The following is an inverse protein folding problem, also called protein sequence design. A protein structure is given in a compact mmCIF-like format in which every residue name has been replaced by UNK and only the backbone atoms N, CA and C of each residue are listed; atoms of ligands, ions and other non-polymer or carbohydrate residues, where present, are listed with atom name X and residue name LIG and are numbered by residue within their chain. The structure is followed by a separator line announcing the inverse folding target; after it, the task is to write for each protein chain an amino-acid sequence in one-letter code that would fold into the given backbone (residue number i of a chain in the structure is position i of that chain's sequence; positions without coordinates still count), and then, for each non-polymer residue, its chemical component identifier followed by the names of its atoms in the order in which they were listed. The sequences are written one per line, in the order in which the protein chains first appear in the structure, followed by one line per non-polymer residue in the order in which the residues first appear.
data_IF_806194996437
#
_entry.id   IF_806194996437
#
_cell.length_a   1.000
_cell.length_b   1.000
_cell.length_c   1.000
_cell.angle_alpha   90.00
_cell.angle_beta   90.00
_cell.angle_gamma   90.00
#
_symmetry.space_group_name_H-M   'P 1'
#
loop_
_entity.id
_entity.type
_entity.pdbx_description
1 polymer ?
#
# COMPACT_ATOMS: atom_id res chain seq x y z
N UNK A 1 48.54 -6.50 -11.89
CA UNK A 1 47.17 -6.26 -11.33
C UNK A 1 46.80 -4.67 -11.58
N UNK A 2 47.01 -3.58 -10.89
CA UNK A 2 46.66 -2.52 -11.05
C UNK A 2 47.03 -1.44 -11.99
N UNK A 3 48.17 -1.41 -12.84
CA UNK A 3 48.16 -0.91 -13.99
C UNK A 3 47.49 -1.90 -15.34
N UNK A 4 47.32 -3.58 -15.39
CA UNK A 4 46.45 -4.04 -15.87
C UNK A 4 44.92 -3.39 -15.94
N UNK A 5 44.67 -3.45 -15.24
CA UNK A 5 43.10 -2.97 -14.30
C UNK A 5 42.84 -1.10 -15.15
N UNK A 6 43.78 -0.45 -15.19
CA UNK A 6 44.26 1.00 -15.70
C UNK A 6 43.92 0.92 -16.86
N UNK A 7 44.94 -0.13 -17.71
CA UNK A 7 44.74 -0.22 -19.49
C UNK A 7 43.42 -1.18 -19.59
N UNK A 8 42.65 -2.27 -18.92
CA UNK A 8 41.82 -2.79 -18.81
C UNK A 8 40.38 -1.58 -18.92
N UNK A 9 40.23 -0.69 -17.95
CA UNK A 9 39.46 0.38 -17.66
C UNK A 9 39.29 1.17 -18.74
N UNK A 10 40.80 1.69 -19.23
CA UNK A 10 40.84 2.57 -20.34
C UNK A 10 40.24 2.06 -21.52
N UNK A 11 40.27 0.86 -22.17
CA UNK A 11 40.28 0.41 -22.88
C UNK A 11 38.32 -0.01 -23.03
N UNK A 12 38.31 -0.20 -22.03
CA UNK A 12 36.27 -0.27 -21.98
C UNK A 12 35.55 0.90 -21.53
N UNK A 13 36.48 2.14 -21.02
CA UNK A 13 36.38 3.45 -21.70
C UNK A 13 35.02 3.58 -20.03
N UNK A 14 35.44 2.83 -19.05
CA UNK A 14 35.08 2.57 -17.70
C UNK A 14 35.49 4.04 -16.49
N UNK A 15 34.69 4.70 -15.59
CA UNK A 15 35.92 5.23 -14.74
C UNK A 15 35.38 4.09 -13.51
N UNK A 16 36.77 4.11 -13.23
CA UNK A 16 37.15 2.82 -11.86
C UNK A 16 37.96 3.29 -11.13
N UNK A 17 37.67 3.64 -9.87
CA UNK A 17 38.65 3.70 -9.04
C UNK A 17 39.56 2.75 -8.72
N UNK A 18 40.74 2.82 -8.61
CA UNK A 18 41.67 1.62 -8.75
C UNK A 18 42.31 1.79 -7.39
N UNK A 19 42.17 1.19 -6.14
CA UNK A 19 43.20 1.20 -4.96
C UNK A 19 43.79 -0.05 -4.79
N UNK A 20 45.23 0.12 -4.14
CA UNK A 20 45.47 -0.65 -4.16
C UNK A 20 46.16 -0.59 -2.32
N UNK A 21 45.55 -0.98 -1.32
CA UNK A 21 45.42 -1.71 -0.08
C UNK A 21 45.81 -2.93 0.49
N UNK A 22 46.42 -2.87 1.62
CA UNK A 22 46.30 -4.05 2.79
C UNK A 22 45.15 -4.79 2.96
N UNK A 23 45.08 -6.31 3.05
CA UNK A 23 43.69 -6.27 3.94
C UNK A 23 42.82 -6.12 5.35
N UNK A 24 44.03 -5.68 5.99
CA UNK A 24 43.77 -5.36 7.50
C UNK A 24 43.23 -3.57 6.97
N UNK A 25 43.31 -3.50 6.17
CA UNK A 25 42.40 -1.55 6.28
C UNK A 25 41.40 -2.07 5.07
N UNK A 26 40.62 -2.95 4.56
CA UNK A 26 39.30 -3.45 3.91
C UNK A 26 37.93 -2.96 4.69
N UNK A 27 38.14 -2.58 5.89
CA UNK A 27 37.20 -2.27 6.37
C UNK A 27 37.03 -0.29 6.02
N UNK A 28 38.22 0.27 6.48
CA UNK A 28 38.19 1.22 6.49
C UNK A 28 38.02 1.78 5.12
N UNK A 29 38.92 0.81 3.96
CA UNK A 29 38.49 1.43 2.52
C UNK A 29 36.94 1.29 2.20
N UNK A 30 35.94 0.27 2.37
CA UNK A 30 34.87 0.19 2.23
C UNK A 30 33.94 1.43 2.82
N UNK A 31 34.44 1.99 3.88
CA UNK A 31 34.36 2.82 4.48
C UNK A 31 34.63 4.61 3.82
N UNK A 32 35.47 4.29 3.28
CA UNK A 32 35.78 5.47 2.54
C UNK A 32 34.97 5.79 1.04
N UNK A 33 34.58 4.28 0.54
CA UNK A 33 33.47 4.50 -0.85
C UNK A 33 32.30 3.98 -0.16
N UNK A 34 31.41 4.86 0.43
CA UNK A 34 29.97 4.64 0.70
C UNK A 34 29.21 4.09 -0.35
N UNK A 35 29.43 4.80 -1.49
CA UNK A 35 28.45 4.81 -2.94
C UNK A 35 29.09 3.67 -3.83
N UNK A 36 29.96 3.05 -3.60
CA UNK A 36 30.27 1.19 -4.74
C UNK A 36 29.80 0.53 -4.08
N UNK A 37 28.75 -0.42 -4.80
CA UNK A 37 28.08 -1.45 -4.48
C UNK A 37 28.80 -2.38 -4.91
N UNK A 38 29.75 -2.33 -5.73
CA UNK A 38 30.61 -3.66 -6.71
C UNK A 38 32.14 -3.28 -6.65
N UNK A 39 32.69 -4.44 -6.28
CA UNK A 39 34.29 -3.96 -5.93
C UNK A 39 34.69 -5.53 -7.29
N UNK A 40 35.68 -5.13 -7.53
CA UNK A 40 36.78 -6.07 -8.27
C UNK A 40 37.94 -6.83 -7.49
N UNK A 41 38.24 -8.05 -7.22
CA UNK A 41 39.10 -8.34 -6.58
C UNK A 41 39.92 -9.79 -7.20
N UNK A 42 40.87 -10.67 -6.16
CA UNK A 42 40.92 -11.60 -6.61
C UNK A 42 41.01 -12.70 -5.37
N UNK A 43 41.04 -13.80 -5.11
CA UNK A 43 41.83 -14.37 -4.42
C UNK A 43 41.43 -14.62 -3.01
N UNK A 44 42.31 -14.37 -2.23
CA UNK A 44 41.98 -13.97 -0.54
C UNK A 44 41.21 -12.65 -0.42
N UNK A 45 41.86 -11.79 -1.22
CA UNK A 45 41.82 -10.78 -1.11
C UNK A 45 39.63 -10.54 -1.63
N UNK A 46 39.68 -10.89 -2.78
CA UNK A 46 38.47 -10.90 -3.22
C UNK A 46 37.47 -11.89 -1.87
N UNK A 47 37.88 -12.98 -1.34
CA UNK A 47 37.18 -13.50 -0.28
C UNK A 47 36.85 -12.77 1.35
N UNK A 48 37.88 -11.85 1.31
CA UNK A 48 37.59 -10.95 2.40
C UNK A 48 36.75 -10.30 2.42
N UNK A 49 36.99 -9.48 1.26
CA UNK A 49 36.14 -7.74 0.92
C UNK A 49 34.61 -8.40 0.54
N UNK A 50 34.42 -9.86 0.40
CA UNK A 50 32.65 -10.56 0.20
C UNK A 50 32.39 -10.77 1.58
N UNK A 51 33.61 -10.79 2.58
CA UNK A 51 32.46 -11.33 4.07
C UNK A 51 32.16 -9.65 4.86
N UNK A 52 32.25 -8.57 3.59
CA UNK A 52 31.75 -7.20 4.37
C UNK A 52 30.80 -6.95 3.62
N UNK A 53 29.71 -6.31 4.86
CA UNK A 53 28.31 -6.22 4.76
C UNK A 53 27.91 -5.13 3.25
N UNK A 54 26.97 -5.85 2.62
CA UNK A 54 25.87 -5.12 1.50
C UNK A 54 26.45 -4.86 0.33
N UNK A 55 28.06 -5.48 0.14
CA UNK A 55 28.92 -4.66 -1.19
C UNK A 55 28.92 -6.48 -2.18
N UNK A 56 29.22 -6.48 -3.57
CA UNK A 56 29.18 -7.24 -4.13
C UNK A 56 30.52 -7.28 -4.66
N UNK A 57 30.86 -8.34 -4.17
CA UNK A 57 32.49 -8.71 -5.04
C UNK A 57 32.91 -9.80 -6.07
N UNK A 58 33.02 -8.68 -7.56
CA UNK A 58 33.15 -9.84 -8.73
C UNK A 58 34.78 -10.09 -8.37
N UNK A 59 34.91 -11.29 -8.33
CA UNK A 59 36.25 -12.20 -8.26
C UNK A 59 36.46 -12.37 -9.67
N UNK A 60 37.85 -12.06 -10.02
CA UNK A 60 38.78 -12.04 -11.27
C UNK A 60 39.21 -13.70 -11.14
N UNK A 61 38.61 -14.37 -12.05
CA UNK A 61 39.10 -15.34 -12.63
C UNK A 61 39.69 -15.74 -13.63
N UNK A 62 41.12 -16.45 -13.40
CA UNK A 62 42.40 -16.91 -14.19
C UNK A 62 41.85 -17.33 -15.47
N UNK A 63 42.51 -17.01 -16.43
CA UNK A 63 42.51 -17.91 -17.67
C UNK A 63 43.45 -18.75 -17.91
N UNK A 64 43.61 -19.41 -18.84
CA UNK A 64 44.63 -20.39 -19.26
C UNK A 64 46.04 -19.69 -19.09
N UNK A 65 45.86 -18.63 -19.99
CA UNK A 65 46.95 -17.68 -20.25
C UNK A 65 47.62 -16.94 -19.23
N UNK A 66 47.17 -16.72 -18.30
CA UNK A 66 47.36 -16.17 -16.86
C UNK A 66 48.61 -17.20 -16.10
N UNK A 67 48.04 -18.72 -16.29
CA UNK A 67 49.21 -19.72 -16.06
C UNK A 67 50.42 -20.15 -16.50
N UNK A 68 49.73 -19.99 -18.16
CA UNK A 68 51.39 -20.60 -19.49
C UNK A 68 52.23 -19.25 -19.69
N UNK A 69 51.89 -18.44 -18.98
CA UNK A 69 53.04 -17.38 -19.34
C UNK A 69 54.43 -17.39 -18.18
N UNK A 70 53.78 -17.33 -16.80
CA UNK A 70 54.68 -17.63 -15.40
C UNK A 70 55.39 -18.80 -15.85
N UNK A 71 54.56 -20.01 -16.13
CA UNK A 71 55.21 -21.05 -16.20
C UNK A 71 55.92 -21.19 -17.72
N UNK A 72 55.88 -20.65 -18.57
CA UNK A 72 56.54 -20.92 -19.94
C UNK A 72 58.47 -19.84 -19.21
N UNK A 73 58.14 -19.11 -18.79
CA UNK A 73 59.37 -18.52 -18.26
C UNK A 73 59.95 -19.01 -16.92
N UNK A 74 59.26 -19.67 -16.47
CA UNK A 74 60.39 -20.68 -15.64
C UNK A 74 60.64 -21.70 -16.14
N UNK A 75 60.38 -22.52 -17.60
CA UNK A 75 60.40 -23.42 -18.11
C UNK A 75 61.87 -23.20 -18.89
N UNK A 76 61.77 -21.88 -19.10
CA UNK A 76 62.90 -21.28 -20.18
C UNK A 76 64.28 -21.25 -19.15
N UNK A 77 64.00 -21.33 -18.20
CA UNK A 77 65.47 -21.44 -16.98
C UNK A 77 65.63 -22.77 -17.14
N UNK A 78 65.31 -23.51 -17.43
CA UNK A 78 65.90 -25.22 -17.45
C UNK A 78 64.80 -25.71 -16.50
N UNK A 79 63.93 -25.25 -15.64
CA UNK A 79 63.28 -25.82 -14.42
C UNK A 79 62.25 -26.86 -15.09
N UNK A 80 62.24 -28.26 -14.65
CA UNK A 80 61.35 -29.49 -15.12
C UNK A 80 60.04 -29.42 -13.99
N UNK A 81 60.51 -28.95 -12.61
CA UNK A 81 59.62 -29.52 -11.55
C UNK A 81 59.19 -27.87 -10.60
N UNK A 82 57.75 -27.88 -11.40
CA UNK A 82 56.89 -26.35 -11.03
C UNK A 82 55.70 -26.58 -9.97
N UNK A 83 56.19 -25.79 -8.75
CA UNK A 83 54.67 -25.66 -8.21
C UNK A 83 53.81 -24.71 -8.62
N UNK A 84 52.24 -24.50 -8.38
CA UNK A 84 51.87 -23.71 -8.48
C UNK A 84 50.44 -23.74 -7.59
N UNK A 85 51.19 -22.48 -6.34
CA UNK A 85 50.46 -22.11 -5.45
C UNK A 85 49.68 -20.76 -5.15
N UNK A 86 48.74 -21.00 -5.05
CA UNK A 86 47.83 -20.02 -4.67
C UNK A 86 46.84 -19.96 -3.99
N UNK A 87 45.15 -19.38 -4.10
CA UNK A 87 44.51 -19.11 -3.01
C UNK A 87 43.85 -20.14 -3.52
N UNK A 88 42.81 -21.06 -2.55
CA UNK A 88 41.63 -22.00 -2.95
C UNK A 88 41.30 -22.04 -3.94
N UNK A 89 40.40 -20.45 -3.84
CA UNK A 89 39.49 -20.02 -4.68
C UNK A 89 39.84 -19.95 -6.29
N UNK A 90 41.04 -19.98 -6.49
CA UNK A 90 41.75 -19.45 -8.08
C UNK A 90 42.10 -20.99 -8.63
N UNK A 91 42.64 -21.75 -7.59
CA UNK A 91 42.96 -23.29 -7.97
C UNK A 91 42.49 -24.41 -7.48
N UNK A 92 42.32 -25.88 -7.85
CA UNK A 92 42.02 -27.25 -7.12
C UNK A 92 43.46 -27.69 -7.23
N UNK A 93 43.47 -28.35 -6.20
CA UNK A 93 44.69 -29.32 -6.25
C UNK A 93 44.91 -30.65 -7.25
N UNK A 94 46.01 -30.18 -8.01
CA UNK A 94 45.95 -31.14 -9.29
C UNK A 94 47.51 -31.40 -9.51
N UNK A 95 48.06 -32.76 -9.79
CA UNK A 95 49.21 -32.57 -10.31
C UNK A 95 49.39 -33.30 -11.83
N UNK A 96 50.06 -32.35 -12.93
CA UNK A 96 50.14 -33.07 -14.58
C UNK A 96 51.36 -32.74 -14.49
N UNK A 97 51.09 -33.79 -16.09
CA UNK A 97 53.11 -33.68 -16.28
C UNK A 97 52.25 -33.23 -18.32
N UNK A 98 53.16 -32.23 -18.52
CA UNK A 98 53.11 -31.69 -20.04
C UNK A 98 54.78 -32.08 -20.59
N UNK A 99 54.77 -32.72 -21.54
CA UNK A 99 56.02 -32.93 -21.81
C UNK A 99 57.26 -33.68 -20.63
N UNK A 100 58.05 -33.04 -20.59
CA UNK A 100 59.35 -33.25 -19.45
C UNK A 100 59.01 -32.40 -17.86
N UNK A 101 58.01 -31.60 -17.85
CA UNK A 101 57.46 -30.78 -17.14
C UNK A 101 56.30 -31.37 -16.45
N UNK A 102 57.13 -31.73 -14.59
CA UNK A 102 55.69 -31.96 -13.71
C UNK A 102 55.30 -30.55 -13.41
N UNK A 103 54.36 -30.25 -13.52
CA UNK A 103 53.25 -29.57 -12.26
C UNK A 103 52.85 -29.79 -11.31
N UNK A 104 52.84 -29.20 -10.13
CA UNK A 104 52.11 -29.30 -8.57
C UNK A 104 51.09 -28.49 -8.45
N UNK A 105 50.17 -28.78 -8.42
CA UNK A 105 48.67 -26.93 -7.93
C UNK A 105 48.77 -27.55 -6.51
N UNK A 106 48.84 -26.74 -5.77
CA UNK A 106 48.47 -26.61 -4.31
C UNK A 106 47.86 -25.24 -3.96
N UNK A 107 46.40 -25.45 -3.50
CA UNK A 107 45.66 -24.01 -3.44
C UNK A 107 45.53 -24.17 -1.78
N UNK A 108 46.18 -22.84 -1.68
CA UNK A 108 46.33 -22.41 -0.06
C UNK A 108 44.91 -21.86 0.37
N UNK A 109 44.36 -21.79 2.37
CA UNK A 109 43.41 -21.35 2.64
C UNK A 109 43.94 -20.91 3.89
N UNK A 110 43.38 -20.97 5.15
CA UNK A 110 43.27 -20.48 6.38
C UNK A 110 43.82 -21.30 6.99
N UNK A 111 43.67 -22.64 6.73
CA UNK A 111 44.26 -23.77 7.76
C UNK A 111 45.06 -24.73 7.45
N UNK A 112 45.55 -24.20 5.57
CA UNK A 112 46.50 -24.95 5.16
C UNK A 112 48.04 -23.56 4.28
N UNK A 113 48.40 -23.35 5.04
CA UNK A 113 49.41 -21.99 4.82
C UNK A 113 50.47 -22.00 4.03
N UNK A 114 50.58 -21.24 3.18
CA UNK A 114 51.86 -21.26 2.14
C UNK A 114 52.93 -21.72 2.59
N UNK A 115 53.46 -21.49 3.92
CA UNK A 115 54.57 -21.98 4.44
C UNK A 115 54.95 -23.27 4.46
N UNK A 116 53.51 -24.25 4.70
CA UNK A 116 53.68 -25.25 4.62
C UNK A 116 53.82 -26.56 3.43
N UNK A 117 52.61 -25.24 2.62
CA UNK A 117 52.75 -25.89 1.10
C UNK A 117 54.05 -26.03 0.39
N UNK A 118 55.31 -24.89 0.71
CA UNK A 118 55.96 -24.59 -0.03
C UNK A 118 57.48 -25.41 0.56
N UNK A 119 57.27 -25.89 2.19
CA UNK A 119 58.29 -26.65 2.12
C UNK A 119 57.86 -28.29 2.19
N UNK A 120 56.45 -28.69 1.29
CA UNK A 120 56.37 -29.68 0.94
C UNK A 120 56.78 -29.98 -0.32
N UNK A 121 56.69 -29.02 -1.22
CA UNK A 121 57.05 -28.46 -2.48
C UNK A 121 58.64 -28.69 -2.46
N UNK A 122 58.90 -28.25 -1.80
CA UNK A 122 61.15 -28.16 -1.54
C UNK A 122 61.38 -29.65 -1.42
N UNK A 123 60.60 -30.56 -0.40
CA UNK A 123 61.06 -32.00 0.02
C UNK A 123 60.38 -33.18 -1.46
N UNK A 124 60.09 -32.58 -2.53
CA UNK A 124 59.05 -33.06 -3.85
C UNK A 124 59.95 -33.04 -4.46
N UNK A 125 61.07 -31.95 -4.41
CA UNK A 125 62.49 -32.02 -5.50
C UNK A 125 61.36 -30.97 -6.76
N UNK A 126 60.44 -29.46 -6.20
CA UNK A 126 60.12 -28.66 -7.13
C UNK A 126 61.31 -27.81 -6.88
N UNK A 127 61.53 -26.93 -7.76
CA UNK A 127 62.88 -26.09 -8.38
C UNK A 127 62.40 -24.66 -8.67
N UNK A 128 60.97 -24.57 -8.88
CA UNK A 128 60.06 -23.37 -9.79
C UNK A 128 58.96 -23.39 -8.70
N UNK A 129 58.12 -22.21 -8.53
CA UNK A 129 57.36 -21.80 -8.12
C UNK A 129 56.55 -20.49 -8.77
N UNK A 130 55.41 -20.66 -9.30
CA UNK A 130 54.48 -20.06 -9.99
C UNK A 130 53.49 -19.94 -8.53
N UNK A 131 52.56 -18.58 -8.19
CA UNK A 131 51.67 -18.31 -7.25
C UNK A 131 51.85 -16.57 -7.12
N UNK A 132 50.80 -16.91 -6.09
CA UNK A 132 50.61 -15.45 -5.74
C UNK A 132 51.41 -14.73 -4.75
N UNK A 133 51.49 -13.10 -4.72
CA UNK A 133 52.29 -12.66 -3.58
C UNK A 133 53.17 -12.80 -2.47
N UNK A 134 52.33 -13.81 -1.86
CA UNK A 134 52.93 -14.26 -0.41
C UNK A 134 53.50 -15.91 -0.69
N UNK A 135 53.12 -16.59 -1.63
CA UNK A 135 53.60 -17.70 -1.58
C UNK A 135 55.48 -17.42 -2.12
N UNK A 136 55.26 -16.24 -3.63
CA UNK A 136 56.39 -16.01 -4.27
C UNK A 136 57.31 -15.75 -3.58
N UNK A 137 56.98 -14.50 -2.37
CA UNK A 137 57.95 -14.46 -1.42
C UNK A 137 58.60 -15.18 -0.35
N UNK A 138 57.80 -16.60 -0.15
CA UNK A 138 58.20 -17.53 0.37
C UNK A 138 59.00 -18.26 -0.22
N UNK A 139 58.88 -18.72 -1.36
CA UNK A 139 59.50 -19.84 -1.92
C UNK A 139 60.91 -18.89 -2.56
N UNK A 140 61.03 -17.77 -2.71
CA UNK A 140 61.96 -16.79 -2.94
C UNK A 140 63.26 -17.12 -1.83
N UNK A 141 62.48 -16.77 -0.81
CA UNK A 141 63.46 -16.88 1.05
C UNK A 141 64.21 -18.21 0.79
N UNK A 142 63.63 -19.26 0.35
CA UNK A 142 64.27 -20.60 0.06
C UNK A 142 65.03 -20.77 -0.89
N UNK A 143 65.32 -19.89 -2.09
CA UNK A 143 65.91 -20.15 -2.92
C UNK A 143 65.54 -20.57 -4.20
N UNK A 144 64.52 -20.87 -4.08
CA UNK A 144 63.51 -21.39 -5.44
C UNK A 144 63.60 -19.73 -6.62
N UNK A 145 63.25 -20.54 -7.91
CA UNK A 145 62.97 -19.85 -8.92
C UNK A 145 61.73 -19.32 -8.87
N UNK A 146 61.03 -18.01 -8.80
CA UNK A 146 59.36 -17.57 -8.83
C UNK A 146 58.76 -16.86 -10.12
N UNK A 147 57.65 -17.09 -10.24
CA UNK A 147 57.19 -16.10 -11.09
C UNK A 147 56.31 -16.12 -10.78
N UNK A 148 55.18 -14.59 -10.54
CA UNK A 148 54.29 -14.32 -9.99
C UNK A 148 52.94 -14.83 -10.91
N UNK A 149 51.97 -15.37 -10.40
CA UNK A 149 50.86 -15.35 -11.08
C UNK A 149 50.02 -14.46 -11.19
N UNK A 150 49.95 -13.45 -11.82
CA UNK A 150 49.01 -12.30 -12.07
C UNK A 150 48.37 -12.43 -13.01
N UNK A 151 46.69 -11.21 -12.89
CA UNK A 151 45.76 -11.97 -14.00
C UNK A 151 46.08 -10.61 -15.03
N UNK A 152 45.96 -10.97 -16.28
CA UNK A 152 46.46 -10.54 -17.22
C UNK A 152 44.98 -9.54 -17.66
N UNK A 153 45.35 -8.77 -18.65
CA UNK A 153 44.89 -7.53 -19.04
C UNK A 153 42.87 -8.63 -19.34
N UNK A 154 43.20 -9.20 -20.27
CA UNK A 154 41.81 -10.31 -20.38
C UNK A 154 40.84 -10.60 -19.26
N UNK A 155 41.49 -11.25 -18.41
CA UNK A 155 40.72 -11.62 -17.38
C UNK A 155 40.26 -10.65 -16.19
N UNK A 156 41.00 -9.48 -16.08
CA UNK A 156 40.67 -8.33 -15.50
C UNK A 156 39.46 -7.61 -16.17
N UNK A 157 39.16 -7.59 -17.57
CA UNK A 157 38.76 -6.85 -18.56
C UNK A 157 37.22 -7.34 -18.71
N UNK A 158 37.36 -9.01 -18.14
CA UNK A 158 36.16 -9.85 -17.74
C UNK A 158 35.52 -9.63 -16.80
N UNK A 159 36.32 -9.23 -15.68
CA UNK A 159 35.71 -9.24 -14.69
C UNK A 159 34.92 -7.90 -14.43
N UNK A 160 35.70 -6.80 -15.28
CA UNK A 160 34.86 -5.32 -15.29
C UNK A 160 34.10 -4.89 -16.28
N UNK A 161 34.13 -5.91 -17.31
CA UNK A 161 32.27 -6.00 -18.03
C UNK A 161 31.46 -6.94 -17.17
N UNK A 162 31.81 -7.86 -16.34
CA UNK A 162 30.48 -7.93 -15.31
C UNK A 162 30.03 -7.45 -14.25
N UNK A 163 31.27 -6.57 -13.60
CA UNK A 163 31.20 -6.29 -12.51
C UNK A 163 30.24 -4.85 -12.98
N UNK A 164 30.32 -4.13 -14.48
CA UNK A 164 29.57 -2.98 -14.99
C UNK A 164 28.16 -3.75 -15.06
N UNK A 165 28.12 -4.53 -15.70
CA UNK A 165 26.86 -5.44 -16.16
C UNK A 165 25.86 -5.23 -14.36
N UNK A 166 26.31 -5.96 -13.40
CA UNK A 166 25.62 -5.93 -12.42
C UNK A 166 25.26 -4.27 -11.23
N UNK A 167 26.18 -3.77 -12.13
CA UNK A 167 26.09 -2.10 -11.16
C UNK A 167 24.95 -1.37 -12.08
N UNK A 168 24.84 -1.44 -13.58
CA UNK A 168 24.10 -0.97 -14.17
C UNK A 168 22.87 -1.79 -13.88
N UNK A 169 22.67 -2.96 -13.21
CA UNK A 169 21.10 -3.45 -13.31
C UNK A 169 20.45 -3.00 -11.74
N UNK A 170 21.48 -2.40 -10.50
CA UNK A 170 21.80 -2.19 -9.72
C UNK A 170 20.80 -0.89 -9.44
N UNK A 171 21.43 0.10 -10.42
CA UNK A 171 21.21 1.54 -10.40
C UNK A 171 19.80 1.23 -11.11
N UNK A 172 19.73 0.30 -12.13
CA UNK A 172 17.58 0.37 -12.92
C UNK A 172 17.24 0.14 -11.72
N UNK A 173 17.48 -0.40 -10.66
CA UNK A 173 16.74 -0.83 -9.57
C UNK A 173 15.94 0.09 -8.75
N UNK A 174 17.37 0.82 -8.09
CA UNK A 174 17.38 2.18 -7.33
C UNK A 174 16.47 2.85 -7.66
N UNK A 175 16.73 3.51 -9.49
CA UNK A 175 15.66 4.05 -9.56
C UNK A 175 14.25 3.79 -10.45
N UNK A 176 13.58 2.50 -10.14
CA UNK A 176 12.51 2.08 -10.09
C UNK A 176 11.82 1.98 -8.69
N UNK A 177 13.12 1.78 -7.42
CA UNK A 177 12.47 1.46 -6.12
C UNK A 177 12.02 2.94 -6.00
N UNK A 178 13.01 4.21 -6.39
CA UNK A 178 12.52 5.71 -6.23
C UNK A 178 11.24 6.12 -7.02
N UNK A 179 11.27 5.82 -7.75
CA UNK A 179 9.80 6.21 -8.79
C UNK A 179 8.59 5.54 -8.03
N UNK A 180 8.67 4.62 -7.71
CA UNK A 180 7.64 4.01 -6.85
C UNK A 180 7.55 4.40 -5.13
N UNK A 181 8.48 4.96 -4.81
CA UNK A 181 8.36 5.25 -3.40
C UNK A 181 7.71 6.57 -3.68
N UNK A 182 7.85 7.73 -4.79
CA UNK A 182 7.42 8.62 -5.02
C UNK A 182 5.79 8.38 -5.43
N UNK A 183 5.75 7.55 -6.10
CA UNK A 183 4.29 7.36 -6.33
C UNK A 183 3.18 6.82 -5.22
N UNK A 184 4.12 5.99 -4.02
CA UNK A 184 3.41 5.33 -3.16
C UNK A 184 3.34 7.22 -1.91
N UNK A 185 4.09 7.89 -2.00
CA UNK A 185 4.07 9.23 -1.39
C UNK A 185 2.54 9.63 -1.99
N UNK A 186 2.57 10.20 -2.66
CA UNK A 186 1.50 10.82 -3.89
C UNK A 186 0.38 10.04 -3.72
N UNK A 187 -0.08 8.90 -3.48
CA UNK A 187 -1.03 8.24 -3.55
C UNK A 187 -1.46 8.31 -1.89
N UNK A 188 -0.71 7.90 -1.11
CA UNK A 188 -0.72 8.68 0.28
C UNK A 188 -1.57 9.56 0.46
N UNK A 189 -0.89 10.82 -0.08
CA UNK A 189 -1.53 12.15 0.47
C UNK A 189 -2.72 12.42 -0.25
N UNK A 190 -3.02 12.01 -1.45
CA UNK A 190 -4.51 11.80 -2.00
C UNK A 190 -5.52 11.44 -1.13
N UNK A 191 -5.08 10.18 -0.89
CA UNK A 191 -6.05 9.16 0.46
C UNK A 191 -6.10 10.18 1.35
N UNK A 192 -5.14 10.95 2.16
CA UNK A 192 -5.09 11.73 2.87
C UNK A 192 -6.46 12.89 3.05
N UNK A 193 -6.15 14.01 1.49
CA UNK A 193 -7.12 14.63 1.23
C UNK A 193 -8.72 14.12 1.01
N UNK A 194 -8.63 12.70 0.74
CA UNK A 194 -10.06 12.37 0.08
C UNK A 194 -10.59 11.72 1.75
N UNK A 195 -9.88 11.47 2.57
CA UNK A 195 -10.26 11.31 4.29
C UNK A 195 -10.73 12.59 4.76
N UNK A 196 -9.74 13.81 5.05
CA UNK A 196 -11.22 14.65 5.58
C UNK A 196 -11.91 15.31 4.98
N UNK A 197 -11.72 15.26 3.17
CA UNK A 197 -13.06 15.81 2.98
C UNK A 197 -14.37 14.65 3.00
N UNK A 198 -13.85 13.12 3.12
CA UNK A 198 -15.13 12.44 4.00
C UNK A 198 -15.25 12.96 5.29
N UNK A 199 -14.58 13.46 6.27
CA UNK A 199 -14.98 13.52 7.43
C UNK A 199 -15.77 14.37 7.58
N UNK A 200 -16.02 15.44 6.96
CA UNK A 200 -16.45 16.67 6.37
C UNK A 200 -18.00 16.56 5.80
N UNK A 201 -18.12 15.51 5.28
CA UNK A 201 -19.26 14.96 4.44
C UNK A 201 -20.08 14.35 5.50
N UNK A 202 -19.41 13.48 5.98
CA UNK A 202 -20.02 12.38 7.37
C UNK A 202 -20.43 13.50 8.48
N UNK A 203 -19.60 14.64 8.71
CA UNK A 203 -20.59 15.40 9.95
C UNK A 203 -21.73 16.48 9.70
N UNK A 204 -21.64 16.76 8.20
CA UNK A 204 -23.16 16.96 7.47
C UNK A 204 -23.96 16.45 7.75
N UNK A 205 -23.44 15.27 7.11
CA UNK A 205 -24.63 13.87 6.71
C UNK A 205 -25.55 14.18 8.33
N UNK A 206 -24.26 14.08 9.67
CA UNK A 206 -25.08 14.00 11.00
C UNK A 206 -25.66 14.76 11.29
N UNK A 207 -25.58 16.21 10.94
CA UNK A 207 -26.00 17.47 11.54
C UNK A 207 -27.90 17.36 10.84
N UNK A 208 -27.09 17.33 9.57
CA UNK A 208 -28.73 16.70 8.42
C UNK A 208 -29.76 15.62 9.09
N UNK A 209 -29.64 14.29 9.29
CA UNK A 209 -29.78 13.33 10.13
C UNK A 209 -30.37 13.71 11.48
N UNK A 210 -29.96 14.67 12.52
CA UNK A 210 -30.50 15.14 13.82
C UNK A 210 -31.58 16.09 13.03
N UNK A 211 -31.33 17.12 12.37
CA UNK A 211 -32.59 18.32 11.43
C UNK A 211 -33.61 17.40 10.97
N UNK A 212 -33.33 16.36 10.31
CA UNK A 212 -34.70 15.63 9.62
C UNK A 212 -35.14 14.70 10.93
N UNK A 213 -34.78 14.57 12.18
CA UNK A 213 -35.15 14.28 12.59
C UNK A 213 -36.24 14.86 13.82
N UNK A 214 -35.74 16.21 14.39
CA UNK A 214 -36.17 17.51 15.14
C UNK A 214 -38.34 17.95 13.70
N UNK A 215 -37.82 17.88 12.52
CA UNK A 215 -38.57 18.11 11.74
C UNK A 215 -39.90 17.15 11.84
N UNK A 216 -39.16 15.23 11.58
CA UNK A 216 -40.12 14.42 11.82
C UNK A 216 -41.32 14.60 12.79
N UNK A 217 -40.43 14.59 13.97
CA UNK A 217 -41.15 15.24 15.30
C UNK A 217 -42.17 16.23 15.54
N UNK A 218 -41.29 17.32 14.48
CA UNK A 218 -42.78 18.56 14.48
C UNK A 218 -43.95 18.36 13.82
N UNK A 219 -43.85 17.31 12.58
CA UNK A 219 -44.63 17.13 11.79
C UNK A 219 -45.56 15.78 12.39
N UNK A 220 -45.13 14.99 13.12
CA UNK A 220 -45.97 14.05 13.83
C UNK A 220 -46.76 14.49 14.94
N UNK A 221 -46.39 15.62 15.65
CA UNK A 221 -47.25 16.96 16.25
C UNK A 221 -48.58 17.12 15.72
N UNK A 222 -48.07 17.99 14.50
CA UNK A 222 -49.29 18.21 13.76
C UNK A 222 -50.08 17.58 13.32
N UNK A 223 -49.66 16.63 12.83
CA UNK A 223 -50.73 15.88 12.09
C UNK A 223 -51.11 15.16 13.43
N UNK A 224 -50.78 14.63 14.52
CA UNK A 224 -51.51 14.16 15.80
C UNK A 224 -52.93 15.35 16.14
N UNK A 225 -52.83 16.90 16.02
CA UNK A 225 -53.14 17.80 16.44
C UNK A 225 -54.25 18.01 15.26
N UNK A 226 -53.76 17.77 13.96
CA UNK A 226 -54.79 17.60 13.23
C UNK A 226 -56.15 16.61 12.88
N UNK A 227 -55.74 15.06 13.51
CA UNK A 227 -56.34 13.92 13.72
C UNK A 227 -57.36 14.45 15.04
N UNK A 228 -56.93 15.30 15.86
CA UNK A 228 -58.05 15.29 17.37
C UNK A 228 -58.68 16.59 16.82
N UNK A 229 -58.24 17.55 15.80
CA UNK A 229 -59.00 18.40 15.53
C UNK A 229 -60.37 18.21 13.93
N UNK A 230 -60.22 17.35 13.77
CA UNK A 230 -60.65 16.21 12.85
C UNK A 230 -62.10 16.02 13.06
N UNK A 231 -61.37 14.98 14.71
CA UNK A 231 -62.36 14.21 15.69
C UNK A 231 -63.50 14.79 16.00
N UNK A 232 -62.86 16.13 16.39
CA UNK A 232 -63.80 17.25 17.48
C UNK A 232 -64.92 17.75 16.48
N UNK A 233 -64.31 17.96 15.21
CA UNK A 233 -65.34 18.45 14.04
C UNK A 233 -65.89 17.52 13.45
N UNK A 234 -66.21 15.92 13.76
CA UNK A 234 -67.03 15.34 13.27
C UNK A 234 -67.52 14.84 14.82
N UNK A 235 -67.21 15.26 15.94
CA UNK A 235 -68.22 15.22 17.17
C UNK A 235 -69.54 16.37 17.24
N UNK A 236 -68.65 17.52 16.23
CA UNK A 236 -69.57 18.79 16.23
C UNK A 236 -70.89 18.64 15.36
N UNK A 237 -70.68 18.16 14.22
CA UNK A 237 -71.20 17.80 13.10
C UNK A 237 -72.77 16.47 13.10
N UNK A 238 -72.32 15.38 14.01
CA UNK A 238 -73.30 14.66 14.82
C UNK A 238 -73.94 15.40 15.86
N UNK A 239 -73.86 16.45 16.21
CA UNK A 239 -75.27 17.40 17.05
C UNK A 239 -75.68 18.35 16.40
N UNK A 240 -75.30 18.68 15.03
CA UNK A 240 -75.71 19.24 14.09
C UNK A 240 -76.74 18.85 13.28
N UNK A 241 -76.44 17.49 12.71
CA UNK A 241 -77.11 16.58 12.00
C UNK A 241 -78.14 16.17 13.31
N UNK A 242 -78.06 15.69 14.63
CA UNK A 242 -79.15 15.32 15.55
C UNK A 242 -80.26 16.70 15.39
N UNK A 243 -79.80 18.54 15.58
CA UNK A 243 -80.23 19.16 15.98
C UNK A 243 -81.31 19.05 14.79
N UNK A 244 -80.81 19.34 13.10
CA UNK A 244 -81.77 19.20 12.14
C UNK A 244 -82.61 18.42 11.92
N UNK A 245 -82.51 16.96 13.06
CA UNK A 245 -83.30 15.76 12.67
C UNK A 245 -84.81 16.49 13.46
N UNK A 246 -84.36 16.85 14.93
CA UNK A 246 -84.88 17.67 15.92
C UNK A 246 -85.92 18.54 15.40
N UNK A 247 -85.26 19.72 14.28
CA UNK A 247 -85.49 20.94 13.91
C UNK A 247 -87.00 20.18 12.76
N UNK A 248 -86.62 19.14 11.74
CA UNK A 248 -87.41 18.65 11.21
C UNK A 248 -88.36 18.31 11.52
N UNK A 249 -88.77 17.47 12.72
CA UNK A 249 -89.52 17.01 13.81
C UNK A 249 -90.45 17.92 14.22
N UNK A 250 -89.97 19.12 14.50
CA UNK A 250 -90.49 20.02 15.07
C UNK A 250 -91.78 20.90 14.27
N UNK A 251 -90.90 21.15 12.88
CA UNK A 251 -91.74 21.58 11.65
C UNK A 251 -92.97 20.74 11.34
N UNK A 252 -92.90 19.28 11.33
CA UNK A 252 -93.62 18.36 10.89
C UNK A 252 -94.99 18.33 11.94
N UNK A 253 -94.46 18.21 13.37
CA UNK A 253 -95.89 18.88 14.32
C UNK A 253 -96.25 19.87 13.96
N UNK A 254 -95.43 21.23 13.91
CA UNK A 254 -95.95 22.52 13.39
C UNK A 254 -97.02 22.23 12.15
N UNK A 255 -96.35 21.65 10.94
CA UNK A 255 -97.23 21.85 9.57
C UNK A 255 -98.72 20.77 9.70
N UNK A 256 -98.47 19.70 10.92
CA UNK A 256 -100.15 19.01 11.68
C UNK A 256 -100.52 19.88 11.97
N UNK A 257 -100.34 20.45 13.54
CA UNK A 257 -101.46 21.62 13.95
C UNK A 257 -101.81 23.21 12.98
N UNK A 258 -100.87 23.67 12.09
CA UNK A 258 -101.50 24.20 10.78
C UNK A 258 -102.24 23.84 10.22
N UNK A 259 -102.29 22.56 9.55
CA UNK A 259 -103.37 21.44 9.41
C UNK A 259 -104.49 21.59 9.74
N UNK A 260 -104.46 21.46 11.21
CA UNK A 260 -105.81 21.21 12.47
C UNK A 260 -106.47 22.26 12.11
N UNK A 261 -105.91 23.40 12.71
CA UNK A 261 -106.53 24.91 11.93
C UNK A 261 -106.82 25.05 11.17
N UNK A 262 -107.12 24.37 10.52
CA UNK A 262 -107.95 24.87 8.96
C UNK A 262 -107.26 26.39 8.24
N UNK A 263 -108.69 27.17 8.04
CA UNK A 263 -108.44 28.32 7.26
C UNK A 263 -106.95 29.38 8.43
N UNK A 264 -107.52 29.25 9.64
CA UNK A 264 -106.90 30.31 10.27
C UNK A 264 -105.05 29.57 10.15
N UNK A 265 -104.86 28.63 9.94
CA UNK A 265 -103.59 28.00 10.15
C UNK A 265 -102.73 27.79 8.94
N UNK A 266 -102.94 28.64 7.79
CA UNK A 266 -102.81 28.41 6.36
C UNK A 266 -101.19 29.22 6.82
N UNK A 267 -101.14 30.27 7.20
CA UNK A 267 -99.50 31.39 7.44
C UNK A 267 -98.65 30.04 7.73
N UNK A 268 -99.01 29.74 9.04
CA UNK A 268 -98.31 28.74 9.76
C UNK A 268 -97.82 27.71 9.13
N UNK A 269 -98.60 26.85 8.31
CA UNK A 269 -98.32 25.85 7.35
C UNK A 269 -97.24 26.55 6.49
N UNK A 270 -97.10 27.33 5.84
CA UNK A 270 -96.42 27.46 4.80
C UNK A 270 -94.91 27.91 5.55
N UNK A 271 -94.46 28.46 6.70
CA UNK A 271 -94.06 28.67 7.55
C UNK A 271 -93.25 27.46 8.31
N UNK A 272 -94.20 26.54 8.62
CA UNK A 272 -93.43 25.00 8.75
C UNK A 272 -93.20 24.09 7.71
N UNK A 273 -93.51 24.19 6.54
CA UNK A 273 -92.79 24.10 5.22
C UNK A 273 -91.52 24.56 5.14
N UNK A 274 -91.16 25.87 5.48
CA UNK A 274 -90.29 25.98 5.18
C UNK A 274 -89.02 25.85 5.90
N UNK A 275 -89.47 25.97 7.39
CA UNK A 275 -88.37 25.23 9.01
C UNK A 275 -88.06 23.76 8.45
N UNK A 276 -89.08 22.82 7.55
CA UNK A 276 -89.07 21.39 7.25
C UNK A 276 -87.68 21.27 6.17
N UNK A 277 -87.88 22.38 5.11
CA UNK A 277 -87.11 22.49 4.21
C UNK A 277 -85.40 22.96 4.49
N UNK A 278 -85.37 23.95 5.33
CA UNK A 278 -84.16 24.61 5.60
C UNK A 278 -83.54 23.07 6.57
N UNK A 279 -83.91 22.76 7.59
CA UNK A 279 -84.02 21.16 8.36
C UNK A 279 -83.13 20.29 7.33
N UNK A 280 -83.73 19.90 6.62
CA UNK A 280 -83.37 18.72 5.40
C UNK A 280 -81.96 19.18 4.66
N UNK A 281 -82.10 20.60 3.83
CA UNK A 281 -81.01 21.02 3.81
C UNK A 281 -79.82 20.98 4.28
N UNK A 282 -80.10 21.17 5.87
CA UNK A 282 -79.14 20.89 7.03
C UNK A 282 -78.39 19.96 7.13
N UNK A 283 -79.48 19.06 7.45
CA UNK A 283 -78.74 17.41 7.33
C UNK A 283 -77.92 16.81 5.88
N UNK A 284 -78.76 17.68 4.86
CA UNK A 284 -77.88 17.20 3.44
C UNK A 284 -76.51 17.57 3.25
N UNK A 285 -76.67 18.87 4.07
CA UNK A 285 -75.07 19.78 3.90
C UNK A 285 -74.04 18.96 5.05
N UNK A 286 -74.53 18.80 6.00
CA UNK A 286 -73.62 18.05 7.57
C UNK A 286 -73.76 16.77 6.99
N UNK A 287 -74.13 15.86 6.22
CA UNK A 287 -73.86 15.18 5.72
C UNK A 287 -72.88 15.01 4.72
N UNK A 288 -72.80 15.53 3.58
CA UNK A 288 -71.33 16.45 2.73
C UNK A 288 -70.36 16.42 3.54
N UNK A 289 -70.26 17.63 4.60
CA UNK A 289 -69.23 18.00 5.23
C UNK A 289 -68.63 16.47 6.36
N UNK A 290 -69.31 15.53 6.72
CA UNK A 290 -69.21 14.15 7.07
C UNK A 290 -67.79 13.19 6.34
N UNK A 291 -68.28 13.57 4.99
CA UNK A 291 -67.69 12.87 3.86
C UNK A 291 -66.52 13.41 3.58
N UNK A 292 -66.04 14.84 3.43
CA UNK A 292 -64.73 15.61 4.05
C UNK A 292 -64.06 15.31 5.17
N UNK A 293 -64.70 15.39 6.15
CA UNK A 293 -63.97 14.90 6.96
C UNK A 293 -63.10 14.03 7.03
N UNK A 294 -64.12 12.65 6.34
CA UNK A 294 -63.51 11.36 6.82
C UNK A 294 -62.35 11.29 5.43
N UNK A 295 -62.62 12.24 4.75
CA UNK A 295 -60.83 11.99 3.64
C UNK A 295 -59.78 12.73 3.90
N UNK A 296 -60.58 14.02 5.19
CA UNK A 296 -59.35 14.37 5.88
C UNK A 296 -58.35 13.46 6.94
N UNK A 297 -59.40 13.07 7.37
CA UNK A 297 -59.00 11.64 8.80
C UNK A 297 -58.05 10.43 7.55
N UNK A 298 -58.54 10.22 6.74
CA UNK A 298 -57.48 9.19 5.94
C UNK A 298 -56.15 9.81 5.29
N UNK A 299 -56.33 11.11 5.01
CA UNK A 299 -55.06 11.86 4.43
C UNK A 299 -54.42 12.19 6.13
N UNK A 300 -54.59 12.52 7.05
CA UNK A 300 -53.98 12.48 8.02
C UNK A 300 -53.17 11.05 8.40
N UNK A 301 -54.06 10.30 8.75
CA UNK A 301 -53.19 8.62 8.79
C UNK A 301 -52.16 8.63 8.14
N UNK A 302 -52.21 8.54 6.32
CA UNK A 302 -51.45 8.49 5.63
C UNK A 302 -50.01 9.53 6.04
N UNK A 303 -49.98 10.75 6.45
CA UNK A 303 -48.85 11.68 6.82
C UNK A 303 -48.29 10.79 8.23
N UNK A 304 -49.27 10.51 8.88
CA UNK A 304 -48.73 10.04 10.12
C UNK A 304 -47.72 8.66 9.79
N UNK A 305 -48.37 8.02 8.50
CA UNK A 305 -47.84 6.51 8.73
C UNK A 305 -46.49 6.92 7.80
N UNK A 306 -46.80 8.10 6.70
CA UNK A 306 -45.13 8.64 5.92
C UNK A 306 -44.26 9.52 7.50
N UNK A 307 -44.75 10.27 8.22
CA UNK A 307 -43.79 10.71 9.17
C UNK A 307 -43.41 9.16 9.67
N UNK A 308 -43.57 8.31 10.48
CA UNK A 308 -42.78 6.94 11.36
C UNK A 308 -42.01 6.10 10.32
N UNK A 309 -42.18 6.12 8.86
CA UNK A 309 -41.22 5.80 7.95
C UNK A 309 -39.87 6.31 7.69
N UNK A 310 -39.92 8.09 7.96
CA UNK A 310 -39.05 8.60 7.48
C UNK A 310 -38.31 8.84 9.31
N UNK A 311 -39.02 8.45 10.27
CA UNK A 311 -38.05 8.14 12.03
C UNK A 311 -37.14 7.00 11.42
N UNK A 312 -38.06 5.84 11.28
CA UNK A 312 -36.45 4.40 10.77
C UNK A 312 -35.81 4.74 9.85
N UNK A 313 -35.78 5.19 8.65
CA UNK A 313 -35.26 5.59 7.66
C UNK A 313 -34.23 7.19 8.07
N UNK A 314 -34.04 7.79 9.26
CA UNK A 314 -33.65 8.94 9.71
C UNK A 314 -32.46 8.39 11.13
N UNK A 315 -32.63 7.08 11.60
CA UNK A 315 -32.49 6.48 12.56
C UNK A 315 -31.41 5.04 11.56
N UNK A 316 -31.71 4.96 10.63
CA UNK A 316 -30.90 3.83 9.88
C UNK A 316 -29.74 4.85 8.85
N UNK A 317 -29.84 5.69 8.93
CA UNK A 317 -29.07 6.73 8.14
C UNK A 317 -27.92 7.61 9.43
N UNK A 318 -28.70 7.39 10.34
CA UNK A 318 -27.84 7.80 11.64
C UNK A 318 -26.75 7.06 11.79
N UNK A 319 -27.23 5.48 11.78
CA UNK A 319 -26.15 4.28 12.68
C UNK A 319 -25.34 4.03 11.19
N UNK A 320 -25.47 4.23 9.96
CA UNK A 320 -24.76 4.40 8.54
C UNK A 320 -23.51 5.15 9.08
N UNK A 321 -23.77 6.67 9.12
CA UNK A 321 -22.80 7.45 9.12
C UNK A 321 -21.90 7.74 10.51
N UNK A 322 -22.52 6.59 11.53
CA UNK A 322 -21.38 6.19 12.72
C UNK A 322 -20.74 4.80 11.93
N UNK A 323 -21.13 4.48 11.15
CA UNK A 323 -20.55 3.16 10.54
C UNK A 323 -19.40 3.45 9.68
N UNK A 324 -19.94 4.56 8.64
CA UNK A 324 -18.77 5.19 8.15
C UNK A 324 -17.52 6.19 8.88
N UNK A 325 -18.36 7.09 9.93
CA UNK A 325 -17.04 7.60 10.64
C UNK A 325 -15.56 6.87 11.64
N UNK A 326 -16.34 5.99 11.94
CA UNK A 326 -15.19 4.80 12.49
C UNK A 326 -14.56 4.36 11.21
N UNK A 327 -14.62 3.79 10.02
CA UNK A 327 -14.18 3.82 9.34
C UNK A 327 -12.91 4.27 8.60
N UNK A 328 -13.22 5.54 8.38
CA UNK A 328 -12.66 6.99 8.62
C UNK A 328 -11.42 6.87 9.23
N UNK A 329 -11.28 6.61 10.72
CA UNK A 329 -10.61 6.77 11.53
C UNK A 329 -9.90 5.29 11.45
N UNK A 330 -10.27 4.67 11.03
CA UNK A 330 -9.29 3.39 10.48
C UNK A 330 -8.97 3.48 9.33
N UNK A 331 -8.83 4.50 8.24
CA UNK A 331 -8.37 4.93 7.22
C UNK A 331 -7.13 5.41 7.60
N UNK A 332 -7.70 6.71 8.30
CA UNK A 332 -6.41 7.63 8.46
C UNK A 332 -5.45 7.19 9.36
N UNK A 333 -5.36 6.20 10.36
CA UNK A 333 -4.75 5.26 10.88
C UNK A 333 -3.69 4.24 9.90
N UNK A 334 -4.49 4.12 8.94
CA UNK A 334 -3.65 3.21 7.62
C UNK A 334 -2.64 4.18 6.61
N UNK A 335 -3.54 5.41 6.64
CA UNK A 335 -2.68 6.39 5.65
C UNK A 335 -1.33 6.54 6.97
N UNK A 336 -1.72 6.89 7.65
CA UNK A 336 -0.65 7.05 8.65
C UNK A 336 0.41 6.29 9.00
N UNK A 337 0.54 4.78 8.71
CA UNK A 337 1.83 4.00 8.64
C UNK A 337 1.94 4.02 7.21
N UNK A 338 1.36 4.15 6.26
CA UNK A 338 1.61 4.07 4.64
C UNK A 338 3.03 5.39 4.56
N UNK A 339 2.69 6.62 5.06
CA UNK A 339 3.17 7.83 5.08
C UNK A 339 4.70 7.22 6.22
N UNK A 340 4.54 6.89 7.35
CA UNK A 340 6.30 6.93 7.78
C UNK A 340 6.76 5.46 7.04
N UNK A 341 6.37 4.42 6.37
CA UNK A 341 6.74 3.41 5.38
C UNK A 341 7.75 4.10 4.84
N UNK A 342 6.78 4.99 3.70
CA UNK A 342 7.23 6.28 3.02
C UNK A 342 8.73 6.94 2.98
N UNK A 343 8.48 7.38 4.49
CA UNK A 343 9.93 8.52 5.02
C UNK A 343 11.18 7.23 5.21
N UNK A 344 11.03 6.48 5.77
CA UNK A 344 11.58 5.25 6.58
C UNK A 344 12.31 4.36 5.10
N UNK A 345 11.79 4.28 3.78
CA UNK A 345 11.97 3.66 2.58
C UNK A 345 13.09 4.61 2.63
N UNK A 346 12.59 6.14 1.86
CA UNK A 346 13.68 6.48 1.28
C UNK A 346 14.87 7.44 2.25
N UNK A 347 14.90 6.61 3.43
CA UNK A 347 16.21 6.89 4.35
C UNK A 347 17.01 6.08 4.31
N UNK A 348 16.59 4.63 3.86
CA UNK A 348 17.47 3.68 3.77
C UNK A 348 18.12 3.43 2.21
#
# INVERSE_FOLDING_TARGET
MAESAAEAAAELKVELPIVVSKMSEFQTLVSNYPDIDVFISRGAAAETLNKLYGKTVVEITSTIDDFLVPMEKICNMGIKKIGVVTHASVISEQNFKISDVEIFMRPWHDKVKPEQIIEQLIKMGVQGIVGSLKPTEIARSHGLTTELLDSGQASIKHAIEEAVKIARAREKERLRAAENLQQTQQYASEIYTAIEQAVAETEELTASSQELAVISSEAADAAQTAFQGVKSSAEILEIIKHVAQQTNLLGLNAAIEAARAGEYGRGFSVVAGEVRKLANESNNSARRINTVLKEFQNSVESVLESVENIDIITQEQAKATQEIARMLEELQKVGKKLSEAGQKAGLS
#
